data_IF_135346144098
#
_entry.id   IF_135346144098
#
_cell.length_a   1.000
_cell.length_b   1.000
_cell.length_c   1.000
_cell.angle_alpha   90.00
_cell.angle_beta   90.00
_cell.angle_gamma   90.00
#
_symmetry.space_group_name_H-M   'P 1'
#
loop_
_entity.id
_entity.type
_entity.pdbx_description
1 polymer ?
#
# COMPACT_ATOMS: atom_id res chain seq x y z
N UNK A 1 -56.64 94.18 -12.06
CA UNK A 1 -56.98 92.94 -12.22
C UNK A 1 -55.10 91.84 -11.35
N UNK A 2 -55.20 91.64 -10.01
CA UNK A 2 -53.91 91.23 -9.80
C UNK A 2 -54.19 89.64 -9.30
N UNK A 3 -53.58 88.78 -9.96
CA UNK A 3 -53.47 87.55 -9.27
C UNK A 3 -52.64 87.15 -8.87
N UNK A 4 -52.51 86.74 -7.39
CA UNK A 4 -52.40 86.16 -6.39
C UNK A 4 -51.41 84.91 -6.68
N UNK A 5 -50.23 84.74 -6.47
CA UNK A 5 -49.59 83.17 -6.54
C UNK A 5 -49.38 83.11 -4.95
N UNK A 6 -49.70 81.92 -4.54
CA UNK A 6 -49.55 81.09 -3.68
C UNK A 6 -48.23 80.16 -3.93
N UNK A 7 -47.07 80.28 -3.29
CA UNK A 7 -45.92 79.19 -3.05
C UNK A 7 -46.37 78.26 -1.98
N UNK A 8 -46.53 77.22 -2.27
CA UNK A 8 -46.59 75.86 -1.06
C UNK A 8 -45.03 75.59 -0.89
N UNK A 9 -44.58 75.76 -0.01
CA UNK A 9 -43.36 74.84 0.48
C UNK A 9 -43.45 73.55 0.04
N UNK A 10 -43.15 72.88 -0.15
CA UNK A 10 -43.15 71.08 0.24
C UNK A 10 -42.07 70.62 1.14
N UNK A 11 -41.96 69.84 2.29
CA UNK A 11 -41.17 69.59 3.19
C UNK A 11 -41.16 67.83 2.85
N UNK A 12 -39.30 67.64 1.91
CA UNK A 12 -39.29 66.27 1.59
C UNK A 12 -38.85 65.78 2.94
N UNK A 13 -39.69 64.30 3.87
CA UNK A 13 -39.17 64.17 4.44
C UNK A 13 -38.17 62.69 3.71
N UNK A 14 -36.84 63.00 4.39
CA UNK A 14 -35.98 61.74 3.63
C UNK A 14 -36.14 60.36 5.08
N UNK A 15 -36.33 59.37 4.43
CA UNK A 15 -36.53 58.04 5.24
C UNK A 15 -34.74 57.58 4.67
N UNK A 16 -34.34 57.40 6.24
CA UNK A 16 -33.19 56.68 6.18
C UNK A 16 -33.29 55.41 6.17
N UNK A 17 -33.42 54.46 5.10
CA UNK A 17 -33.96 53.16 5.43
C UNK A 17 -32.16 52.76 5.45
N UNK A 18 -32.17 52.11 7.06
CA UNK A 18 -30.59 51.54 7.21
C UNK A 18 -30.62 50.40 6.79
N UNK A 19 -29.67 49.66 5.58
CA UNK A 19 -29.78 48.33 5.48
C UNK A 19 -29.06 47.71 6.31
N UNK A 20 -28.78 46.81 7.24
CA UNK A 20 -27.87 46.38 7.64
C UNK A 20 -27.72 45.11 6.69
N UNK A 21 -26.45 45.36 5.97
CA UNK A 21 -25.50 44.23 5.62
C UNK A 21 -25.07 42.68 6.42
N UNK A 22 -26.41 41.91 5.99
CA UNK A 22 -26.00 40.74 7.34
C UNK A 22 -24.81 40.09 6.11
N UNK A 23 -23.11 40.30 6.66
CA UNK A 23 -22.08 39.68 6.22
C UNK A 23 -22.25 37.78 7.16
N UNK A 24 -22.90 36.90 5.76
CA UNK A 24 -22.69 35.95 5.24
C UNK A 24 -21.33 35.28 5.45
N UNK A 25 -20.32 35.33 6.75
CA UNK A 25 -18.75 34.11 6.44
C UNK A 25 -19.25 33.15 6.21
N UNK A 26 -18.74 32.58 5.30
CA UNK A 26 -18.50 31.22 5.16
C UNK A 26 -17.72 30.63 6.20
N UNK A 27 -18.41 29.97 7.05
CA UNK A 27 -17.30 28.98 7.52
C UNK A 27 -16.55 28.14 6.71
N UNK A 28 -15.49 28.16 6.23
CA UNK A 28 -14.81 27.04 5.90
C UNK A 28 -14.90 26.04 6.56
N UNK A 29 -15.30 25.26 6.91
CA UNK A 29 -14.55 24.25 7.88
C UNK A 29 -13.31 23.38 7.22
N UNK A 30 -12.13 23.81 8.69
CA UNK A 30 -10.76 22.42 7.68
C UNK A 30 -11.11 21.45 6.96
N UNK A 31 -10.65 21.71 5.73
CA UNK A 31 -10.72 20.39 5.03
C UNK A 31 -9.99 19.06 5.85
N UNK A 32 -10.53 18.17 6.40
CA UNK A 32 -9.72 17.05 7.08
C UNK A 32 -8.57 16.87 5.87
N UNK A 33 -7.26 16.95 6.26
CA UNK A 33 -6.39 16.65 5.72
C UNK A 33 -6.47 14.59 5.71
N UNK A 34 -6.91 14.06 4.22
CA UNK A 34 -7.55 12.88 4.43
C UNK A 34 -6.27 12.39 5.04
N UNK A 35 -6.29 11.05 6.16
CA UNK A 35 -4.95 10.74 6.49
C UNK A 35 -4.26 9.87 5.20
N UNK A 36 -2.74 10.00 5.67
CA UNK A 36 -2.54 8.95 4.25
C UNK A 36 -2.28 8.37 4.62
N UNK A 37 -3.39 7.43 3.69
CA UNK A 37 -3.05 5.86 3.71
C UNK A 37 -1.74 5.21 2.75
N UNK A 38 -0.73 4.67 3.39
CA UNK A 38 0.19 4.48 3.34
C UNK A 38 0.22 2.81 2.31
N UNK A 39 -0.50 2.33 2.84
CA UNK A 39 -0.75 1.12 1.76
C UNK A 39 -2.36 0.35 1.86
N UNK A 40 -2.89 -0.39 1.24
CA UNK A 40 -3.94 -1.19 1.18
C UNK A 40 -4.67 -0.34 0.54
N UNK A 41 -4.47 0.74 -0.07
CA UNK A 41 -5.80 2.08 -1.17
C UNK A 41 -5.80 0.94 -2.52
N UNK A 42 -6.83 1.18 -3.06
CA UNK A 42 -7.28 1.16 -4.12
C UNK A 42 -6.17 0.74 -5.57
N UNK A 43 -4.96 1.94 -5.54
CA UNK A 43 -4.16 1.74 -6.00
C UNK A 43 -3.39 0.69 -6.03
N UNK A 44 -2.84 0.51 -4.75
CA UNK A 44 -1.97 -0.51 -4.31
C UNK A 44 -2.43 -1.74 -4.50
N UNK A 45 -3.77 -1.96 -4.25
CA UNK A 45 -4.33 -3.24 -4.69
C UNK A 45 -4.19 -3.43 -6.07
N UNK A 46 -4.32 -2.49 -7.15
CA UNK A 46 -4.74 -2.64 -8.26
C UNK A 46 -3.28 -2.98 -8.79
N UNK A 47 -2.28 -2.06 -8.27
CA UNK A 47 -0.79 -2.59 -8.52
C UNK A 47 -0.52 -4.60 -8.14
N UNK A 48 -0.75 -4.39 -6.93
CA UNK A 48 -0.71 -5.96 -6.67
C UNK A 48 -1.33 -6.94 -7.48
N UNK A 49 -2.20 -7.34 -7.93
CA UNK A 49 -2.93 -7.45 -8.87
C UNK A 49 -2.00 -7.75 -9.83
N UNK A 50 -1.80 -6.91 -10.40
CA UNK A 50 -0.99 -6.22 -11.83
C UNK A 50 0.29 -7.40 -11.81
N UNK A 51 0.78 -7.19 -10.33
CA UNK A 51 1.94 -8.08 -9.56
C UNK A 51 1.98 -9.34 -9.90
N UNK A 52 1.21 -9.88 -9.12
CA UNK A 52 0.37 -11.45 -9.54
C UNK A 52 0.60 -12.16 -10.63
N UNK A 53 0.33 -11.28 -11.71
CA UNK A 53 -0.19 -11.69 -12.73
C UNK A 53 1.20 -11.49 -13.77
N UNK A 54 2.09 -11.02 -13.73
CA UNK A 54 3.37 -10.89 -14.02
C UNK A 54 4.16 -12.22 -13.25
N UNK A 55 3.87 -12.79 -12.05
CA UNK A 55 4.73 -13.42 -11.19
C UNK A 55 4.05 -14.89 -11.96
N UNK A 56 3.00 -14.80 -12.00
CA UNK A 56 2.38 -15.92 -12.56
C UNK A 56 2.49 -16.07 -14.44
N UNK A 57 2.68 -15.47 -14.84
CA UNK A 57 3.09 -15.53 -16.11
C UNK A 57 4.59 -15.46 -16.17
N UNK A 58 5.75 -15.18 -15.19
CA UNK A 58 7.00 -15.62 -14.94
C UNK A 58 6.99 -17.19 -14.36
N UNK A 59 6.04 -18.36 -14.07
CA UNK A 59 6.06 -18.93 -13.10
C UNK A 59 7.02 -18.87 -12.01
N UNK A 60 6.63 -17.62 -10.93
CA UNK A 60 7.30 -17.40 -9.85
C UNK A 60 6.43 -17.90 -8.75
N UNK A 61 4.72 -17.82 -9.02
CA UNK A 61 4.14 -18.06 -8.00
C UNK A 61 2.84 -19.05 -8.82
N UNK A 62 1.89 -19.44 -8.28
CA UNK A 62 1.10 -20.20 -8.45
C UNK A 62 1.46 -21.88 -9.32
N UNK A 63 0.24 -22.19 -9.14
CA UNK A 63 -0.02 -23.74 -9.84
C UNK A 63 1.34 -24.11 -11.15
N UNK A 64 2.43 -24.62 -10.61
CA UNK A 64 3.47 -25.32 -11.39
C UNK A 64 4.66 -24.28 -11.38
N UNK A 65 4.67 -23.08 -10.27
CA UNK A 65 6.06 -22.22 -10.05
C UNK A 65 7.43 -22.83 -10.30
N UNK A 66 8.04 -22.29 -10.36
CA UNK A 66 9.31 -22.71 -10.40
C UNK A 66 9.68 -22.91 -8.84
N UNK A 67 10.49 -23.43 -8.25
CA UNK A 67 10.81 -23.86 -6.63
C UNK A 67 12.10 -24.29 -6.71
N UNK A 68 12.75 -23.69 -5.33
CA UNK A 68 13.73 -23.24 -4.95
C UNK A 68 13.56 -24.21 -3.62
N UNK A 69 15.13 -24.09 -3.00
CA UNK A 69 15.35 -25.06 -1.86
C UNK A 69 14.66 -25.01 -0.81
N UNK A 70 13.88 -25.13 -0.08
CA UNK A 70 13.60 -24.99 0.94
C UNK A 70 14.16 -25.40 1.99
N UNK A 71 14.06 -23.85 3.63
CA UNK A 71 14.67 -24.05 4.06
C UNK A 71 14.14 -23.71 5.63
N UNK A 72 14.66 -24.35 6.99
CA UNK A 72 13.70 -23.53 8.10
C UNK A 72 13.60 -22.08 8.29
N UNK A 73 12.54 -21.50 8.51
CA UNK A 73 11.98 -20.45 8.62
C UNK A 73 12.28 -19.92 10.06
N UNK A 74 11.58 -18.42 10.11
CA UNK A 74 11.25 -18.05 11.57
C UNK A 74 9.96 -17.06 11.75
N UNK A 75 9.38 -17.07 12.61
CA UNK A 75 8.77 -16.13 12.71
C UNK A 75 8.75 -14.41 12.40
N UNK A 76 8.06 -13.66 11.69
CA UNK A 76 6.79 -14.21 11.19
C UNK A 76 6.17 -14.84 9.81
N UNK A 77 7.38 -14.95 9.34
CA UNK A 77 7.15 -16.10 8.19
C UNK A 77 6.56 -17.37 7.94
N UNK A 78 6.87 -17.97 8.98
CA UNK A 78 6.60 -19.79 9.36
C UNK A 78 7.60 -20.36 9.34
N UNK A 79 7.19 -21.73 9.89
CA UNK A 79 8.11 -22.66 10.15
C UNK A 79 9.14 -23.20 8.65
N UNK A 80 8.70 -23.41 7.77
CA UNK A 80 9.44 -23.55 6.16
C UNK A 80 9.46 -22.70 5.46
N UNK A 81 10.23 -21.92 4.76
CA UNK A 81 10.58 -20.86 3.42
C UNK A 81 11.22 -21.34 2.57
N UNK A 82 10.62 -20.98 0.97
CA UNK A 82 11.39 -21.01 -0.60
C UNK A 82 11.35 -19.47 -0.63
N UNK A 83 12.62 -19.34 -1.36
CA UNK A 83 13.07 -17.90 -1.76
C UNK A 83 13.30 -17.76 -3.01
N UNK A 84 12.72 -16.86 -3.91
CA UNK A 84 13.01 -16.90 -5.23
C UNK A 84 13.41 -15.16 -5.06
N UNK A 85 14.71 -14.88 -6.17
CA UNK A 85 15.12 -13.52 -6.42
C UNK A 85 15.17 -13.31 -7.95
N UNK A 86 15.14 -11.77 -8.88
CA UNK A 86 15.34 -11.99 -10.08
C UNK A 86 14.64 -9.97 -10.09
N UNK A 87 14.54 -10.13 -11.30
CA UNK A 87 14.23 -9.30 -12.09
C UNK A 87 12.77 -9.39 -12.68
N UNK A 88 11.72 -8.60 -12.45
CA UNK A 88 10.24 -8.62 -12.63
C UNK A 88 9.64 -7.18 -14.03
N UNK A 89 9.07 -7.61 -14.72
CA UNK A 89 8.26 -6.24 -15.51
C UNK A 89 7.02 -6.26 -15.27
N UNK A 90 6.85 -5.32 -14.76
CA UNK A 90 5.17 -4.88 -13.90
C UNK A 90 5.33 -3.29 -15.18
N UNK A 91 3.85 -2.92 -16.14
CA UNK A 91 3.55 -1.79 -16.75
C UNK A 91 4.36 -1.41 -17.28
N UNK A 92 5.85 -2.29 -18.07
CA UNK A 92 6.75 -1.74 -18.67
C UNK A 92 8.08 -1.67 -18.30
N UNK A 93 7.76 -1.67 -16.49
CA UNK A 93 9.27 -1.16 -15.47
C UNK A 93 9.90 -2.47 -15.24
N UNK A 94 11.42 -2.88 -15.39
CA UNK A 94 11.79 -3.40 -14.83
C UNK A 94 12.19 -3.35 -13.49
N UNK A 95 12.51 -4.00 -12.36
CA UNK A 95 12.57 -3.85 -11.45
C UNK A 95 12.65 -4.96 -10.15
N UNK A 96 13.77 -5.22 -9.28
CA UNK A 96 13.61 -6.31 -8.67
C UNK A 96 13.06 -6.56 -7.87
N UNK A 97 12.91 -8.13 -7.68
CA UNK A 97 11.83 -8.52 -7.06
C UNK A 97 12.16 -10.30 -5.79
N UNK A 98 11.55 -9.65 -4.73
CA UNK A 98 11.94 -11.10 -3.74
C UNK A 98 10.62 -11.60 -3.58
N UNK A 99 10.54 -12.90 -3.97
CA UNK A 99 9.19 -14.06 -3.45
C UNK A 99 9.53 -14.94 -2.43
N UNK A 100 8.55 -14.72 -0.94
CA UNK A 100 9.02 -15.91 -0.03
C UNK A 100 7.57 -16.51 -0.32
N UNK A 101 8.04 -17.61 -0.12
CA UNK A 101 6.74 -18.46 0.23
C UNK A 101 6.77 -19.43 1.46
N UNK A 102 5.63 -18.87 2.08
CA UNK A 102 5.60 -19.23 3.61
C UNK A 102 4.69 -20.29 3.99
N UNK A 103 5.50 -21.16 4.76
CA UNK A 103 4.77 -22.79 4.53
C UNK A 103 4.37 -22.84 6.14
N UNK A 104 2.86 -22.99 6.71
CA UNK A 104 2.69 -23.09 8.17
C UNK A 104 2.24 -24.75 8.07
N UNK A 105 2.14 -25.22 9.16
CA UNK A 105 0.87 -26.37 9.57
C UNK A 105 2.19 -27.06 10.19
N UNK A 106 0.96 -28.28 11.39
CA UNK A 106 1.56 -29.27 12.33
C UNK A 106 2.92 -30.06 11.69
N UNK A 107 2.79 -30.38 10.24
CA UNK A 107 3.46 -31.68 10.01
C UNK A 107 4.42 -31.32 8.75
N UNK A 108 4.60 -29.59 8.61
CA UNK A 108 5.29 -29.09 7.80
C UNK A 108 6.76 -29.35 7.56
N UNK A 109 8.09 -29.52 6.86
CA UNK A 109 8.94 -29.87 6.84
C UNK A 109 9.82 -29.37 5.57
N UNK A 110 11.32 -29.38 5.74
CA UNK A 110 12.12 -29.38 4.72
C UNK A 110 11.68 -30.37 3.45
N UNK A 111 11.49 -31.43 3.98
CA UNK A 111 11.01 -33.12 3.03
C UNK A 111 9.93 -32.43 2.45
N UNK A 112 8.66 -32.67 3.48
CA UNK A 112 7.29 -32.40 2.98
C UNK A 112 7.13 -31.21 1.63
N UNK A 113 7.60 -30.13 2.02
CA UNK A 113 7.77 -29.05 0.87
C UNK A 113 8.81 -29.16 -0.38
N UNK A 114 9.32 -30.22 -0.23
CA UNK A 114 10.41 -30.19 -1.72
C UNK A 114 9.30 -31.55 -2.38
N UNK A 115 8.66 -32.28 -1.54
CA UNK A 115 7.92 -33.65 -2.14
C UNK A 115 6.55 -32.79 -2.81
N UNK A 116 6.03 -31.74 -1.88
CA UNK A 116 4.77 -31.25 -2.32
C UNK A 116 4.30 -29.61 -2.34
N UNK A 117 5.20 -28.81 -2.87
CA UNK A 117 5.45 -27.14 -2.94
C UNK A 117 4.29 -26.52 -2.81
N UNK A 118 3.24 -27.21 -2.97
CA UNK A 118 1.25 -26.73 -2.95
C UNK A 118 0.87 -27.06 -1.60
N UNK A 119 1.36 -27.90 -1.52
CA UNK A 119 0.51 -28.06 0.53
C UNK A 119 1.13 -27.29 0.90
N UNK A 120 0.45 -26.88 2.58
CA UNK A 120 0.15 -25.92 3.13
C UNK A 120 1.21 -24.44 2.82
N UNK A 121 1.03 -24.07 1.73
CA UNK A 121 1.45 -22.72 1.48
C UNK A 121 0.56 -21.78 1.99
N UNK A 122 0.85 -21.27 2.97
CA UNK A 122 0.15 -20.48 3.78
C UNK A 122 0.31 -18.83 2.90
N UNK A 123 1.45 -18.79 2.52
CA UNK A 123 1.44 -17.31 1.91
C UNK A 123 2.52 -16.89 1.11
N UNK A 124 2.46 -16.03 0.41
CA UNK A 124 3.83 -15.74 -0.82
C UNK A 124 3.47 -14.24 -0.14
N UNK A 125 5.20 -14.07 0.16
CA UNK A 125 5.35 -12.37 0.81
C UNK A 125 6.25 -12.05 -0.74
N UNK A 126 5.99 -10.88 -0.81
CA UNK A 126 6.45 -10.03 -2.15
C UNK A 126 7.31 -8.83 -1.70
N UNK A 127 8.23 -8.40 -2.29
CA UNK A 127 9.02 -7.30 -2.71
C UNK A 127 9.24 -7.42 -3.57
N UNK A 128 8.91 -5.90 -4.01
CA UNK A 128 8.99 -5.17 -5.73
C UNK A 128 9.64 -3.87 -5.65
N UNK A 129 11.15 -3.57 -6.36
CA UNK A 129 11.25 -2.10 -6.91
C UNK A 129 10.86 -1.38 -7.33
N UNK A 130 10.00 -0.68 -7.11
CA UNK A 130 9.15 0.00 -7.92
C UNK A 130 10.10 1.72 -8.87
N UNK A 131 9.41 3.11 -9.03
CA UNK A 131 10.57 3.57 -9.27
C UNK A 131 10.84 4.30 -7.83
N UNK A 132 12.10 5.09 -8.92
CA UNK A 132 12.82 5.95 -7.62
C UNK A 132 11.56 7.21 -7.36
N UNK A 133 11.80 7.11 -6.05
CA UNK A 133 10.91 8.19 -5.18
C UNK A 133 9.86 7.21 -4.82
N UNK A 134 9.45 6.06 -5.51
CA UNK A 134 8.32 5.82 -5.00
C UNK A 134 8.05 5.13 -3.31
N UNK A 135 8.99 5.18 -2.68
CA UNK A 135 8.90 4.86 -1.67
C UNK A 135 10.72 5.23 -0.78
N UNK A 136 11.56 6.62 -1.10
CA UNK A 136 12.95 6.74 -1.10
C UNK A 136 13.35 6.24 0.51
N UNK A 137 12.51 6.82 1.61
CA UNK A 137 13.09 6.32 3.04
C UNK A 137 13.19 4.85 2.99
N UNK A 138 12.19 3.83 2.40
CA UNK A 138 11.98 2.37 2.40
C UNK A 138 12.57 2.12 1.15
N UNK A 139 13.92 2.67 0.29
CA UNK A 139 14.43 1.98 -1.31
C UNK A 139 13.64 1.97 -2.45
N UNK A 140 12.10 2.26 -2.26
CA UNK A 140 11.56 2.11 -2.85
C UNK A 140 10.87 0.79 -3.23
N UNK A 141 10.78 0.00 -2.05
CA UNK A 141 10.23 -1.00 -2.42
C UNK A 141 8.73 -1.33 -1.69
N UNK A 142 7.70 -2.20 -2.98
CA UNK A 142 6.01 -2.04 -3.07
C UNK A 142 6.78 -3.80 -2.01
N UNK A 143 5.80 -3.99 -1.10
CA UNK A 143 5.33 -4.95 -0.61
C UNK A 143 4.06 -5.71 -0.51
N UNK A 144 3.88 -6.79 -0.66
CA UNK A 144 2.54 -7.63 -0.65
C UNK A 144 2.85 -8.79 0.09
N UNK A 145 1.56 -8.88 0.71
CA UNK A 145 1.13 -10.62 1.00
C UNK A 145 0.10 -11.18 0.52
N UNK A 146 0.06 -12.34 0.18
CA UNK A 146 -0.85 -13.01 -0.74
C UNK A 146 -0.96 -14.29 -0.04
N UNK A 147 -2.34 -15.03 -0.60
CA UNK A 147 -2.64 -16.44 -0.05
C UNK A 147 -1.67 -16.94 -1.53
N UNK A 148 -2.35 -18.13 -1.27
CA UNK A 148 -1.92 -18.79 -2.45
C UNK A 148 -2.51 -19.05 -3.84
N UNK A 149 -3.92 -18.55 -3.57
CA UNK A 149 -4.77 -18.36 -5.13
C UNK A 149 -4.38 -17.05 -5.60
N UNK A 150 -4.01 -16.21 -4.90
CA UNK A 150 -3.23 -14.60 -5.51
C UNK A 150 -4.01 -13.23 -5.04
N UNK A 151 -4.64 -13.68 -3.92
CA UNK A 151 -6.02 -13.01 -2.99
C UNK A 151 -4.87 -11.98 -1.79
N UNK A 152 -5.36 -11.29 -1.77
CA UNK A 152 -4.29 -10.38 -1.06
C UNK A 152 -4.72 -10.47 0.38
N UNK A 153 -3.87 -10.82 1.64
CA UNK A 153 -4.40 -11.25 2.96
C UNK A 153 -4.50 -9.36 3.67
N UNK A 154 -5.18 -9.15 4.74
CA UNK A 154 -5.33 -8.52 5.76
C UNK A 154 -4.63 -8.65 6.69
N UNK A 155 -4.58 -7.40 7.74
CA UNK A 155 -3.94 -7.03 8.64
C UNK A 155 -5.06 -7.21 9.40
N UNK A 156 -5.10 -7.61 11.26
CA UNK A 156 -6.24 -7.68 12.26
C UNK A 156 -7.30 -6.44 11.47
N UNK A 157 -6.78 -5.30 11.19
CA UNK A 157 -7.93 -4.15 10.93
C UNK A 157 -8.40 -4.28 9.91
N UNK A 158 -8.27 -5.46 9.16
CA UNK A 158 -9.32 -5.76 7.79
C UNK A 158 -8.30 -5.10 6.67
N UNK A 159 -7.10 -3.86 6.79
CA UNK A 159 -6.75 -3.43 5.55
C UNK A 159 -5.84 -4.40 4.43
N UNK A 160 -5.72 -4.35 3.69
CA UNK A 160 -5.15 -5.20 2.26
C UNK A 160 -3.58 -4.98 2.72
N UNK A 161 -2.91 -5.98 2.51
CA UNK A 161 -1.62 -6.08 2.81
C UNK A 161 -0.78 -5.64 1.33
N UNK A 162 -0.59 -4.56 0.69
CA UNK A 162 -0.18 -4.10 -0.53
C UNK A 162 0.39 -2.68 -0.40
N UNK A 163 1.08 -2.50 -0.95
CA UNK A 163 1.84 -0.87 -0.85
C UNK A 163 3.04 -0.44 0.14
N UNK A 164 3.15 0.76 0.52
CA UNK A 164 3.96 1.00 1.43
C UNK A 164 4.75 0.62 2.34
N UNK A 165 4.16 -0.46 3.01
CA UNK A 165 3.42 -1.04 4.08
C UNK A 165 5.27 -1.00 5.45
N UNK A 166 6.37 -0.63 4.61
CA UNK A 166 7.35 -0.39 5.21
C UNK A 166 7.36 0.78 5.93
N UNK A 167 6.41 2.10 5.82
CA UNK A 167 6.03 3.50 6.71
C UNK A 167 5.51 3.28 7.85
N UNK A 168 4.63 1.94 8.22
CA UNK A 168 4.32 2.08 9.79
C UNK A 168 5.71 0.90 9.96
N UNK A 169 6.66 2.05 11.56
CA UNK A 169 8.17 1.05 11.49
C UNK A 169 7.33 0.13 13.48
N UNK A 170 6.45 -0.03 13.73
CA UNK A 170 5.92 -0.57 15.02
C UNK A 170 5.63 -1.68 14.87
N UNK A 171 4.82 -2.01 13.68
CA UNK A 171 3.69 -3.26 13.52
C UNK A 171 4.15 -4.03 11.90
N UNK A 172 4.91 -3.11 11.21
CA UNK A 172 4.89 -3.83 9.60
C UNK A 172 6.14 -4.42 9.33
N UNK A 173 6.56 -4.74 8.27
CA UNK A 173 7.73 -5.33 7.66
C UNK A 173 8.85 -5.30 7.82
N UNK A 174 8.81 -3.48 7.66
CA UNK A 174 10.43 -2.56 7.79
C UNK A 174 10.95 -3.02 9.53
N UNK A 175 10.08 -3.10 10.38
CA UNK A 175 10.02 -3.03 11.50
C UNK A 175 11.56 -4.47 12.17
N UNK A 176 11.18 -5.34 11.18
CA UNK A 176 12.67 -6.65 10.80
C UNK A 176 13.74 -6.06 9.77
N UNK A 177 12.83 -5.59 8.82
CA UNK A 177 13.25 -5.72 7.70
C UNK A 177 14.50 -4.72 7.42
N UNK A 178 14.60 -3.75 7.96
CA UNK A 178 15.66 -2.83 7.92
C UNK A 178 16.89 -3.38 8.82
N UNK A 179 16.64 -4.44 9.63
CA UNK A 179 17.86 -5.02 9.82
C UNK A 179 18.71 -6.14 9.09
N UNK A 180 18.04 -6.28 8.11
CA UNK A 180 18.68 -7.27 7.28
C UNK A 180 20.27 -6.78 6.87
N UNK A 181 21.54 -7.75 6.66
CA UNK A 181 22.49 -7.31 6.04
C UNK A 181 22.64 -7.13 4.48
N UNK A 182 23.13 -5.92 4.75
CA UNK A 182 23.50 -5.59 2.63
C UNK A 182 22.68 -3.94 2.59
N UNK A 183 21.87 -3.41 3.73
CA UNK A 183 21.34 -2.14 3.23
C UNK A 183 20.48 -2.35 2.41
N UNK A 184 19.75 -3.22 2.10
CA UNK A 184 18.80 -3.41 0.97
C UNK A 184 17.48 -4.11 1.47
N UNK A 185 16.58 -4.03 3.15
CA UNK A 185 16.16 -4.89 3.36
C UNK A 185 15.56 -5.84 2.85
N UNK A 186 16.82 -6.81 2.45
CA UNK A 186 16.31 -8.15 1.97
C UNK A 186 17.19 -9.47 2.95
N UNK A 187 16.60 -10.39 3.32
CA UNK A 187 16.79 -11.33 3.95
C UNK A 187 17.04 -12.64 2.85
N UNK A 188 18.38 -13.18 2.42
CA UNK A 188 18.63 -13.93 1.85
C UNK A 188 19.07 -15.26 2.81
N UNK A 189 18.69 -16.26 2.79
CA UNK A 189 19.47 -17.46 3.52
C UNK A 189 20.57 -18.14 3.09
N UNK A 190 21.76 -17.00 3.41
CA UNK A 190 23.06 -17.64 3.26
C UNK A 190 23.41 -18.80 3.37
N UNK A 191 23.21 -19.56 3.85
CA UNK A 191 23.27 -21.26 4.29
C UNK A 191 23.46 -21.72 2.96
N UNK A 192 22.61 -21.29 1.79
CA UNK A 192 22.13 -21.94 0.79
C UNK A 192 23.47 -21.87 -0.43
N UNK A 193 24.24 -20.44 0.48
CA UNK A 193 25.13 -20.06 -1.21
C UNK A 193 26.69 -20.52 -0.52
N UNK A 194 26.86 -21.78 0.37
CA UNK A 194 27.87 -22.44 0.60
C UNK A 194 28.38 -23.88 -0.41
#
# INVERSE_FOLDING_TARGET
>A
MFRKILTGTAIALALMAGGALVWFGTVSLPAHAAEEVFFGGDDDVAFAERLWRELAAARLVGRGAINSRPYEGTEPHGAILVILQGDLTVDGRTGAVIIKNNYMGESVSVSSVSDNPDLNLAAVTVMFRRAEGYDADNLDWFWAKYSSDGSLQTNPAGVRLAGRIGKNPEDACIACHKFAPGDDYVFLNDQLVR
#
